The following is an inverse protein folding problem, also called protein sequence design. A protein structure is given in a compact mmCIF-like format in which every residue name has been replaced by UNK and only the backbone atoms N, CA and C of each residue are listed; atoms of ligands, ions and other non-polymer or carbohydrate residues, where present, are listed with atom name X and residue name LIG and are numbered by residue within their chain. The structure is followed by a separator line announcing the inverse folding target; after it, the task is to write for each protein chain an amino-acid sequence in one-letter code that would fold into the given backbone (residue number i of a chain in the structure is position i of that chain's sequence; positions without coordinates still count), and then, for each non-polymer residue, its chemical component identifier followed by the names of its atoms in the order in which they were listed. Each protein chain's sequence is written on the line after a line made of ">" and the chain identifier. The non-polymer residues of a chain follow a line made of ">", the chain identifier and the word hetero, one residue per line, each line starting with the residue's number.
data_IF_839464635819
#
_entry.id   IF_839464635819
#
_cell.length_a   1.000
_cell.length_b   1.000
_cell.length_c   1.000
_cell.angle_alpha   90.00
_cell.angle_beta   90.00
_cell.angle_gamma   90.00
#
_symmetry.space_group_name_H-M   'P 1'
#
loop_
_entity.id
_entity.type
_entity.pdbx_description
1 polymer ?
#
# COMPACT_ATOMS: atom_id res chain seq x y z
N UNK A 1 -34.67 -34.55 33.75
CA UNK A 1 -33.55 -34.35 33.89
C UNK A 1 -32.40 -35.25 34.06
N UNK A 2 -31.48 -35.02 33.26
CA UNK A 2 -30.25 -36.07 33.51
C UNK A 2 -29.68 -36.02 34.95
N UNK A 3 -29.46 -37.21 35.32
CA UNK A 3 -28.40 -38.18 36.59
C UNK A 3 -27.35 -38.01 35.75
N UNK A 4 -25.77 -37.32 36.71
CA UNK A 4 -24.58 -38.12 36.15
C UNK A 4 -23.82 -38.53 37.73
N UNK A 5 -23.17 -38.74 37.76
CA UNK A 5 -22.25 -39.28 39.18
C UNK A 5 -21.20 -39.01 39.03
N UNK A 6 -21.34 -38.30 40.25
CA UNK A 6 -20.23 -37.65 40.79
C UNK A 6 -18.84 -37.77 40.57
N UNK A 7 -17.65 -37.37 39.86
CA UNK A 7 -16.34 -37.89 40.00
C UNK A 7 -15.26 -38.29 41.33
N UNK A 8 -16.05 -37.94 42.46
CA UNK A 8 -15.50 -37.90 43.66
C UNK A 8 -15.89 -38.76 44.58
N UNK A 9 -17.18 -38.58 44.75
CA UNK A 9 -17.99 -40.02 45.73
C UNK A 9 -18.83 -40.56 44.99
N UNK A 10 -19.09 -40.45 43.68
CA UNK A 10 -19.51 -41.63 42.98
C UNK A 10 -21.11 -41.88 42.92
N UNK A 11 -21.52 -40.78 43.70
CA UNK A 11 -22.85 -40.84 43.78
C UNK A 11 -24.10 -39.90 42.83
N UNK A 12 -24.93 -40.05 42.94
CA UNK A 12 -25.80 -39.38 41.55
C UNK A 12 -26.00 -37.95 41.84
N UNK A 13 -25.89 -37.21 40.95
CA UNK A 13 -26.06 -35.67 40.86
C UNK A 13 -26.84 -35.40 39.64
N UNK A 14 -27.46 -34.08 39.56
CA UNK A 14 -27.99 -33.15 38.62
C UNK A 14 -26.91 -32.92 37.89
N UNK A 15 -27.21 -33.65 36.46
CA UNK A 15 -26.12 -32.54 35.12
C UNK A 15 -26.16 -31.38 35.60
N UNK A 16 -26.78 -30.58 36.21
CA UNK A 16 -27.12 -28.85 36.19
C UNK A 16 -26.37 -28.03 37.60
N UNK A 17 -26.44 -29.22 38.22
CA UNK A 17 -25.61 -28.74 39.14
C UNK A 17 -24.52 -28.23 39.28
N UNK A 18 -24.12 -27.03 40.13
CA UNK A 18 -22.86 -26.36 39.77
C UNK A 18 -21.47 -27.18 40.94
N UNK A 19 -22.01 -27.74 42.28
CA UNK A 19 -21.63 -28.03 43.14
C UNK A 19 -22.14 -29.49 43.42
N UNK A 20 -21.43 -30.61 43.51
CA UNK A 20 -21.81 -32.02 44.41
C UNK A 20 -22.37 -31.81 45.49
N UNK A 21 -23.64 -31.96 45.95
CA UNK A 21 -24.36 -32.30 47.23
C UNK A 21 -24.16 -32.75 48.19
N UNK A 22 -23.50 -33.58 47.92
CA UNK A 22 -22.71 -34.81 48.74
C UNK A 22 -21.26 -34.29 49.18
N UNK A 23 -20.36 -34.18 48.67
CA UNK A 23 -19.34 -34.14 48.98
C UNK A 23 -18.45 -32.27 48.55
N UNK A 24 -19.38 -31.49 47.67
CA UNK A 24 -18.97 -30.43 47.38
C UNK A 24 -18.15 -30.23 46.18
N UNK A 25 -17.87 -31.40 45.58
CA UNK A 25 -16.88 -31.45 44.42
C UNK A 25 -17.67 -30.37 43.34
N UNK A 26 -16.94 -29.49 42.84
CA UNK A 26 -17.47 -28.24 41.45
C UNK A 26 -16.94 -29.02 40.54
N UNK A 27 -18.30 -29.17 39.65
CA UNK A 27 -18.46 -29.58 38.57
C UNK A 27 -18.81 -28.85 37.59
N UNK A 28 -17.57 -28.67 36.61
CA UNK A 28 -17.24 -27.53 35.91
C UNK A 28 -18.02 -28.07 34.53
N UNK A 29 -19.15 -27.19 34.07
CA UNK A 29 -20.02 -27.53 32.50
C UNK A 29 -18.69 -26.75 31.59
N UNK A 30 -18.76 -28.08 30.80
CA UNK A 30 -17.85 -27.74 29.24
C UNK A 30 -18.99 -26.35 28.46
N UNK A 31 -18.68 -25.45 28.25
CA UNK A 31 -19.34 -24.25 27.74
C UNK A 31 -19.67 -25.03 26.25
N UNK A 32 -20.35 -25.40 25.51
CA UNK A 32 -20.86 -25.38 24.29
C UNK A 32 -20.37 -24.04 23.42
N UNK A 33 -18.57 -24.06 22.73
CA UNK A 33 -18.65 -23.33 21.82
C UNK A 33 -19.25 -23.03 20.28
N UNK A 34 -20.11 -22.57 20.66
CA UNK A 34 -21.44 -22.04 19.16
C UNK A 34 -20.41 -21.83 18.02
N UNK A 35 -20.81 -22.55 16.93
CA UNK A 35 -20.20 -22.76 15.79
C UNK A 35 -20.20 -21.40 14.84
N UNK A 36 -21.33 -20.64 15.38
CA UNK A 36 -21.38 -19.30 14.77
C UNK A 36 -20.35 -18.33 14.82
N UNK A 37 -19.35 -18.92 16.11
CA UNK A 37 -17.86 -17.66 16.37
C UNK A 37 -16.80 -18.13 15.57
N UNK A 38 -16.80 -19.40 15.10
CA UNK A 38 -15.27 -19.57 14.03
C UNK A 38 -16.33 -19.29 12.66
N UNK A 39 -17.18 -19.28 12.09
CA UNK A 39 -17.82 -19.07 11.17
C UNK A 39 -17.10 -17.40 10.71
N UNK A 40 -17.14 -16.33 11.73
CA UNK A 40 -17.41 -14.95 11.69
C UNK A 40 -15.57 -14.90 11.60
N UNK A 41 -14.83 -15.75 12.50
CA UNK A 41 -13.30 -15.41 12.19
C UNK A 41 -12.96 -15.85 10.89
N UNK A 42 -13.40 -17.12 10.45
CA UNK A 42 -12.83 -17.33 9.18
C UNK A 42 -13.09 -16.44 8.11
N UNK A 43 -14.39 -15.47 8.17
CA UNK A 43 -14.52 -14.77 6.92
C UNK A 43 -13.63 -13.85 7.41
N UNK A 44 -13.58 -12.94 8.80
CA UNK A 44 -12.48 -11.77 8.73
C UNK A 44 -11.15 -12.54 8.23
N UNK A 45 -10.31 -13.67 8.37
CA UNK A 45 -9.24 -13.83 8.14
C UNK A 45 -9.05 -13.88 6.89
N UNK A 46 -10.24 -14.25 6.12
CA UNK A 46 -9.93 -14.20 4.66
C UNK A 46 -10.35 -12.91 4.25
N UNK A 47 -10.64 -12.15 4.37
CA UNK A 47 -10.93 -10.63 4.04
C UNK A 47 -9.67 -10.18 3.79
N UNK A 48 -9.02 -9.81 5.19
CA UNK A 48 -7.59 -9.61 4.97
C UNK A 48 -6.91 -10.02 4.52
N UNK A 49 -6.90 -11.36 4.33
CA UNK A 49 -5.54 -11.94 3.45
C UNK A 49 -5.98 -11.47 1.70
N UNK A 50 -7.45 -11.26 1.56
CA UNK A 50 -7.93 -10.69 0.48
C UNK A 50 -7.43 -9.57 -0.24
N UNK A 51 -7.90 -8.66 0.96
CA UNK A 51 -6.95 -7.06 0.90
C UNK A 51 -5.59 -7.54 0.78
N UNK A 52 -4.87 -8.08 1.41
CA UNK A 52 -3.40 -8.10 1.11
C UNK A 52 -2.93 -8.74 0.22
N UNK A 53 -3.55 -9.72 -0.75
CA UNK A 53 -3.43 -10.18 -2.20
C UNK A 53 -3.69 -8.99 -3.47
N UNK A 54 -4.63 -8.44 -2.97
CA UNK A 54 -5.65 -7.27 -3.94
C UNK A 54 -4.77 -6.19 -3.98
N UNK A 55 -3.92 -5.51 -2.71
CA UNK A 55 -3.33 -4.53 -3.06
C UNK A 55 -2.23 -4.13 -3.95
N UNK A 56 -2.42 -4.70 -5.47
CA UNK A 56 -1.76 -4.09 -6.16
C UNK A 56 -1.78 -3.11 -6.91
N UNK A 57 -1.27 -1.88 -6.46
CA UNK A 57 -1.41 -0.76 -7.43
C UNK A 57 -2.56 0.16 -7.88
N UNK A 58 -2.76 0.74 -6.34
CA UNK A 58 -3.29 2.26 -6.73
C UNK A 58 -2.26 3.42 -6.41
N UNK A 59 -1.12 3.42 -7.14
CA UNK A 59 -0.05 4.42 -7.31
C UNK A 59 -0.88 5.65 -7.42
N UNK A 60 -1.54 6.43 -6.50
CA UNK A 60 -2.37 7.86 -7.34
C UNK A 60 -1.61 8.27 -7.19
N UNK A 61 -1.12 8.67 -8.63
CA UNK A 61 -0.35 9.71 -9.39
C UNK A 61 -0.94 11.09 -8.68
N UNK A 62 -0.59 11.90 -8.06
CA UNK A 62 -1.28 13.37 -7.76
C UNK A 62 -0.97 14.08 -8.82
N UNK A 63 -2.08 14.24 -10.24
CA UNK A 63 -2.04 15.11 -11.05
C UNK A 63 -1.67 16.40 -10.65
N UNK A 64 -0.77 16.84 -11.09
CA UNK A 64 0.10 18.85 -10.86
C UNK A 64 -0.86 19.24 -11.52
N UNK A 65 -2.36 20.03 -11.31
CA UNK A 65 -2.78 20.44 -11.72
C UNK A 65 -2.42 21.78 -11.77
N UNK A 66 -1.30 22.28 -11.92
CA UNK A 66 -0.92 24.08 -12.15
C UNK A 66 -0.64 24.20 -13.46
N UNK A 67 -1.27 25.16 -13.87
CA UNK A 67 -1.24 25.61 -15.21
C UNK A 67 0.38 26.37 -15.39
N UNK A 68 1.05 26.54 -14.20
CA UNK A 68 2.28 26.92 -14.43
C UNK A 68 3.71 25.70 -14.98
N UNK A 69 2.96 24.61 -15.18
CA UNK A 69 3.77 23.42 -15.14
C UNK A 69 3.50 23.43 -16.73
N UNK A 70 2.48 23.36 -17.36
CA UNK A 70 2.26 23.11 -19.24
C UNK A 70 3.16 24.66 -19.63
N UNK A 71 2.85 25.76 -19.08
CA UNK A 71 3.42 27.04 -19.63
C UNK A 71 4.65 27.33 -19.93
N UNK A 72 5.80 26.86 -19.19
CA UNK A 72 6.69 27.11 -18.67
C UNK A 72 7.50 26.50 -19.88
N UNK A 73 8.94 26.98 -20.56
CA UNK A 73 9.55 26.46 -21.74
C UNK A 73 10.61 25.19 -21.12
N UNK A 74 10.87 24.42 -22.06
CA UNK A 74 11.53 23.09 -21.53
C UNK A 74 12.95 24.64 -21.63
N UNK A 75 14.32 23.96 -20.55
CA UNK A 75 15.65 24.34 -20.36
C UNK A 75 16.51 22.88 -20.20
N UNK A 76 17.88 23.17 -20.50
CA UNK A 76 18.89 22.41 -20.22
C UNK A 76 19.02 22.43 -18.76
N UNK A 77 19.54 20.89 -18.08
CA UNK A 77 20.45 21.46 -16.72
C UNK A 77 21.30 22.28 -16.88
N UNK A 78 21.58 23.05 -15.46
CA UNK A 78 21.98 24.20 -15.27
C UNK A 78 23.09 24.01 -13.70
N UNK A 79 24.43 23.83 -14.07
CA UNK A 79 24.99 23.86 -12.88
C UNK A 79 25.53 22.82 -12.48
N UNK A 80 24.85 22.58 -10.91
CA UNK A 80 24.44 21.29 -10.25
C UNK A 80 23.60 19.96 -10.47
N UNK A 81 22.83 21.01 -11.31
CA UNK A 81 21.09 20.09 -11.33
C UNK A 81 21.27 18.70 -12.59
N UNK A 82 22.34 19.06 -13.44
CA UNK A 82 22.83 18.01 -14.24
C UNK A 82 23.37 16.61 -13.07
N UNK A 83 24.33 16.60 -12.71
CA UNK A 83 24.64 15.49 -11.75
C UNK A 83 23.85 15.18 -10.70
N UNK A 84 23.01 15.63 -9.98
CA UNK A 84 22.22 15.59 -9.18
C UNK A 84 20.61 14.66 -9.69
N UNK A 85 20.22 15.35 -10.76
CA UNK A 85 19.11 14.65 -11.36
C UNK A 85 19.42 13.50 -12.01
N UNK A 86 21.11 13.99 -12.75
CA UNK A 86 21.44 12.18 -13.38
C UNK A 86 21.62 11.25 -12.39
N UNK A 87 22.39 11.33 -11.14
CA UNK A 87 22.43 10.39 -10.09
C UNK A 87 21.05 9.87 -9.61
N UNK A 88 19.54 10.73 -9.75
CA UNK A 88 18.06 9.99 -9.19
C UNK A 88 18.17 9.24 -10.24
N UNK A 89 18.15 9.86 -11.91
CA UNK A 89 18.03 8.35 -12.85
C UNK A 89 18.47 7.51 -12.67
N UNK A 90 19.45 7.37 -12.66
CA UNK A 90 20.76 5.93 -12.38
C UNK A 90 20.08 5.17 -11.58
N UNK A 91 20.11 5.57 -9.73
CA UNK A 91 19.45 5.23 -8.65
C UNK A 91 18.46 4.42 -8.71
N UNK A 92 17.13 4.84 -9.90
CA UNK A 92 15.99 4.33 -9.89
C UNK A 92 15.69 3.75 -11.06
N UNK A 93 16.78 3.44 -12.33
CA UNK A 93 16.91 2.32 -13.05
C UNK A 93 16.13 3.22 -14.41
N UNK A 94 16.40 4.44 -14.48
CA UNK A 94 15.61 4.69 -16.03
C UNK A 94 16.46 4.45 -16.49
N UNK A 95 16.18 3.87 -17.86
CA UNK A 95 17.35 3.54 -19.04
C UNK A 95 16.65 4.32 -20.43
N UNK A 96 15.81 4.99 -20.40
CA UNK A 96 15.59 5.95 -21.28
C UNK A 96 15.90 7.23 -21.51
N UNK A 97 16.98 7.44 -20.67
CA UNK A 97 17.70 8.93 -20.78
C UNK A 97 18.56 8.95 -21.40
N UNK A 98 19.28 9.15 -22.65
CA UNK A 98 20.56 9.70 -23.55
C UNK A 98 20.44 11.19 -22.70
N UNK A 99 19.36 11.74 -23.48
CA UNK A 99 19.07 13.01 -23.36
C UNK A 99 17.78 13.49 -22.52
N UNK A 100 18.06 14.81 -21.96
CA UNK A 100 16.43 15.30 -21.14
C UNK A 100 16.45 16.84 -20.74
N UNK A 101 15.50 17.08 -20.73
CA UNK A 101 14.99 18.46 -20.68
C UNK A 101 14.25 18.81 -19.73
N UNK A 102 14.53 19.88 -18.40
CA UNK A 102 13.98 20.16 -17.41
C UNK A 102 13.04 21.07 -17.55
N UNK A 103 11.75 21.40 -16.72
CA UNK A 103 11.55 22.55 -16.29
C UNK A 103 10.72 22.55 -15.02
N UNK A 104 11.19 23.47 -14.06
CA UNK A 104 10.94 23.53 -12.77
C UNK A 104 9.85 23.99 -12.26
N UNK A 105 8.87 23.26 -11.71
CA UNK A 105 7.65 23.38 -11.27
C UNK A 105 7.05 23.87 -10.14
N UNK A 106 8.02 23.52 -9.27
CA UNK A 106 7.99 24.35 -7.65
C UNK A 106 9.92 23.96 -7.16
N UNK A 107 10.36 24.75 -6.10
CA UNK A 107 11.29 24.59 -5.43
C UNK A 107 11.42 22.82 -5.00
N UNK A 108 12.77 22.49 -6.05
CA UNK A 108 13.01 21.16 -5.79
C UNK A 108 12.44 20.05 -6.70
N UNK A 109 11.69 20.52 -7.16
CA UNK A 109 10.26 19.57 -8.40
C UNK A 109 10.75 19.96 -9.70
N UNK A 110 10.98 19.19 -10.15
CA UNK A 110 11.28 19.46 -12.18
C UNK A 110 10.58 18.29 -13.17
N UNK A 111 9.87 18.92 -14.24
CA UNK A 111 9.36 17.72 -14.93
C UNK A 111 10.52 17.71 -15.80
N UNK A 112 10.82 15.94 -15.75
CA UNK A 112 12.01 15.67 -17.15
C UNK A 112 10.81 15.34 -18.41
N UNK A 113 11.43 15.76 -19.34
CA UNK A 113 11.33 15.08 -20.88
C UNK A 113 13.01 14.73 -21.37
N UNK A 114 12.77 13.29 -21.28
CA UNK A 114 13.34 12.28 -21.48
C UNK A 114 13.78 11.44 -23.15
N UNK A 115 14.52 11.25 -23.94
CA UNK A 115 14.70 10.58 -24.88
C UNK A 115 16.27 10.39 -24.90
N UNK A 116 16.19 9.03 -25.84
CA UNK A 116 17.08 7.65 -25.99
C UNK A 116 17.55 8.56 -27.38
N UNK A 117 16.57 9.21 -28.46
CA UNK A 117 16.64 9.31 -29.60
C UNK A 117 16.47 10.48 -30.30
N UNK A 118 15.93 11.76 -29.39
CA UNK A 118 15.57 12.53 -29.26
C UNK A 118 14.31 13.38 -30.28
N UNK A 119 13.38 12.19 -30.81
CA UNK A 119 12.33 11.76 -31.40
C UNK A 119 11.15 11.51 -30.55
N UNK A 120 11.61 10.57 -29.75
CA UNK A 120 10.06 9.71 -28.67
C UNK A 120 10.63 10.18 -27.04
N UNK A 121 9.86 11.01 -26.63
CA UNK A 121 9.98 11.57 -25.30
C UNK A 121 8.94 10.86 -24.28
N UNK A 122 9.57 10.68 -22.92
CA UNK A 122 9.48 9.85 -21.72
C UNK A 122 9.07 10.90 -21.05
N UNK A 123 7.74 10.88 -20.18
CA UNK A 123 8.17 12.84 -18.96
C UNK A 123 8.02 11.90 -17.58
N UNK A 124 8.64 12.49 -16.71
CA UNK A 124 8.85 12.03 -15.72
C UNK A 124 8.45 13.50 -14.61
N UNK A 125 8.26 12.92 -12.91
CA UNK A 125 8.23 13.83 -12.31
C UNK A 125 9.39 14.23 -11.63
N UNK A 126 10.51 14.88 -11.21
CA UNK A 126 12.03 14.33 -10.08
C UNK A 126 11.46 15.05 -8.95
N UNK A 127 11.11 14.48 -7.66
CA UNK A 127 11.45 15.75 -6.66
C UNK A 127 12.88 14.93 -6.02
N UNK A 128 13.61 16.47 -5.85
CA UNK A 128 15.13 16.77 -5.73
C UNK A 128 15.20 16.21 -4.58
N UNK A 129 14.61 16.85 -3.25
CA UNK A 129 14.34 16.74 -1.94
C UNK A 129 14.63 15.13 -1.65
N UNK A 130 13.69 14.67 -2.21
CA UNK A 130 13.44 12.91 -2.01
C UNK A 130 14.20 11.91 -2.92
N UNK A 131 14.96 12.57 -3.73
CA UNK A 131 16.11 11.46 -4.33
C UNK A 131 15.24 10.71 -5.17
N UNK A 132 13.60 11.25 -5.26
CA UNK A 132 12.57 10.31 -6.24
C UNK A 132 12.53 10.56 -7.70
N UNK A 133 11.82 10.03 -8.53
CA UNK A 133 11.58 10.13 -9.69
C UNK A 133 10.12 9.07 -9.93
N UNK A 134 9.31 9.85 -10.76
CA UNK A 134 8.19 8.97 -10.78
C UNK A 134 7.82 9.61 -12.50
N UNK A 135 6.92 8.00 -12.92
CA UNK A 135 6.56 8.45 -14.28
C UNK A 135 5.13 9.11 -14.24
N UNK A 136 5.39 10.75 -15.20
CA UNK A 136 4.12 11.40 -15.14
C UNK A 136 3.01 10.53 -15.46
N UNK A 137 1.85 10.73 -15.70
CA UNK A 137 0.51 9.93 -15.75
C UNK A 137 0.12 10.64 -17.14
N UNK A 138 -0.61 9.67 -17.94
CA UNK A 138 -0.64 9.77 -19.38
C UNK A 138 -1.47 11.17 -19.42
N UNK A 139 -2.19 11.60 -18.62
CA UNK A 139 -3.08 13.19 -18.54
C UNK A 139 -2.25 14.14 -18.26
N UNK A 140 -1.17 14.05 -17.62
CA UNK A 140 0.46 14.99 -17.77
C UNK A 140 0.53 15.31 -19.21
N UNK A 141 1.04 13.98 -19.83
CA UNK A 141 1.90 13.88 -20.73
C UNK A 141 0.87 14.05 -21.97
N UNK A 142 -0.15 14.26 -21.49
CA UNK A 142 -0.86 14.37 -22.74
C UNK A 142 -1.09 15.62 -23.54
N UNK A 143 -0.83 16.81 -22.01
CA UNK A 143 -0.61 18.34 -21.82
C UNK A 143 0.83 18.81 -22.29
N UNK A 144 1.71 18.08 -22.08
CA UNK A 144 2.94 18.14 -22.38
C UNK A 144 3.58 18.61 -23.73
N UNK A 145 4.35 19.70 -24.08
CA UNK A 145 4.44 19.90 -25.68
C UNK A 145 5.71 19.29 -25.31
N UNK A 146 6.65 18.38 -26.35
CA UNK A 146 8.17 17.85 -26.44
C UNK A 146 9.07 19.32 -26.39
N UNK A 147 9.92 18.85 -25.95
CA UNK A 147 11.35 20.08 -26.44
C UNK A 147 11.39 19.79 -27.91
N UNK A 148 12.06 21.20 -28.27
CA UNK A 148 12.38 21.42 -29.79
C UNK A 148 13.59 21.77 -29.77
#
# INVERSE_FOLDING_TARGET
>A
MALINCKECYREISSQASNCPNCGYPNKKKGKFTGCLMILLGLITAAIVFIFIFDNGKEGGNVITDERTYSKSWRLPQGTEYREIGKIIVQNGIKVCGEYHLKEIAPYEYVLACSADGINWHYFVVYKSRGKIYRANDEMESKLIPPR
#
